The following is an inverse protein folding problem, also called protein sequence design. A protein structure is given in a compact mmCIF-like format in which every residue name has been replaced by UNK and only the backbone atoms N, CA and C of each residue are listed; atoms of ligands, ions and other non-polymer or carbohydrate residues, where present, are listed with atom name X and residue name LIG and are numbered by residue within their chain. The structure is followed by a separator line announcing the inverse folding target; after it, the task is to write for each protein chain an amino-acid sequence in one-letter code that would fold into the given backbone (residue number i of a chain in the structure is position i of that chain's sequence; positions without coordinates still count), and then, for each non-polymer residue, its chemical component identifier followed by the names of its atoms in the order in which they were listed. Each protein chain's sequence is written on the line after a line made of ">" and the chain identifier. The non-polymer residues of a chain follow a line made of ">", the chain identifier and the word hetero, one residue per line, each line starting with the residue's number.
data_IF_769101421805
#
_entry.id   IF_769101421805
#
_cell.length_a   1.000
_cell.length_b   1.000
_cell.length_c   1.000
_cell.angle_alpha   90.00
_cell.angle_beta   90.00
_cell.angle_gamma   90.00
#
_symmetry.space_group_name_H-M   'P 1'
#
loop_
_entity.id
_entity.type
_entity.pdbx_description
1 polymer ?
#
# COMPACT_ATOMS: atom_id res chain seq x y z
N UNK A 1 5.38 -6.70 -31.38
CA UNK A 1 5.49 -5.92 -30.27
C UNK A 1 4.77 -6.94 -29.36
N UNK A 2 5.53 -8.03 -28.56
CA UNK A 2 5.38 -8.59 -27.44
C UNK A 2 4.67 -8.35 -26.56
N UNK A 3 3.76 -8.83 -26.26
CA UNK A 3 2.94 -8.06 -24.59
C UNK A 3 4.16 -8.13 -23.69
N UNK A 4 3.68 -6.80 -22.52
CA UNK A 4 5.32 -6.74 -21.55
C UNK A 4 4.79 -8.37 -20.71
N UNK A 5 5.65 -8.23 -20.10
CA UNK A 5 5.62 -9.49 -18.47
C UNK A 5 5.09 -8.72 -17.36
N UNK A 6 4.16 -9.18 -16.84
CA UNK A 6 3.56 -8.72 -15.25
C UNK A 6 3.89 -9.61 -14.69
N UNK A 7 4.18 -9.44 -13.74
CA UNK A 7 4.01 -10.19 -12.18
C UNK A 7 3.84 -9.40 -10.95
N UNK A 8 3.70 -10.45 -10.21
CA UNK A 8 3.48 -9.98 -8.50
C UNK A 8 4.50 -10.82 -7.67
N UNK A 9 4.54 -10.21 -7.12
CA UNK A 9 5.85 -10.94 -6.02
C UNK A 9 5.56 -10.68 -4.56
N UNK A 10 6.28 -11.26 -3.79
CA UNK A 10 6.80 -10.77 -1.97
C UNK A 10 7.91 -10.02 -2.61
N UNK A 11 7.79 -8.81 -1.58
CA UNK A 11 9.20 -7.99 -1.32
C UNK A 11 10.10 -8.74 -0.46
N UNK A 12 11.40 -8.34 -0.65
CA UNK A 12 12.44 -8.91 -0.12
C UNK A 12 13.19 -7.86 0.35
N UNK A 13 13.62 -7.94 1.65
CA UNK A 13 14.89 -6.89 1.66
C UNK A 13 15.65 -6.19 0.60
N UNK A 14 16.03 -6.42 0.18
CA UNK A 14 16.64 -6.32 -1.24
C UNK A 14 15.89 -4.96 -2.06
N UNK A 15 14.61 -5.24 -2.05
CA UNK A 15 13.61 -4.38 -2.53
C UNK A 15 13.38 -2.82 -1.99
N UNK A 16 13.95 -2.43 -1.05
CA UNK A 16 13.48 -1.54 -0.01
C UNK A 16 13.59 0.17 -0.68
N UNK A 17 14.34 0.10 -1.48
CA UNK A 17 14.76 1.13 -2.13
C UNK A 17 14.13 1.55 -3.41
N UNK A 18 13.46 0.12 -3.97
CA UNK A 18 12.57 0.51 -5.22
C UNK A 18 10.91 1.28 -4.42
N UNK A 19 10.61 0.26 -3.58
CA UNK A 19 9.69 1.01 -2.67
C UNK A 19 9.60 2.16 -2.24
N UNK A 20 11.13 2.69 -1.46
CA UNK A 20 11.29 4.11 -0.80
C UNK A 20 10.83 4.95 -2.69
N UNK A 21 11.45 4.57 -3.36
CA UNK A 21 11.84 5.26 -4.88
C UNK A 21 10.31 5.58 -5.53
N UNK A 22 9.45 4.63 -5.33
CA UNK A 22 7.78 4.60 -5.81
C UNK A 22 7.23 5.53 -4.38
N UNK A 23 6.78 5.36 -3.83
CA UNK A 23 6.85 6.70 -2.48
C UNK A 23 7.01 8.26 -3.10
N UNK A 24 8.40 8.14 -3.32
CA UNK A 24 9.06 9.38 -3.01
C UNK A 24 8.53 10.26 -4.66
N UNK A 25 8.63 9.80 -5.75
CA UNK A 25 8.27 9.44 -6.99
C UNK A 25 6.66 10.08 -6.95
N UNK A 26 5.76 9.35 -6.28
CA UNK A 26 4.49 9.83 -5.73
C UNK A 26 4.08 10.82 -4.93
N UNK A 27 4.98 11.35 -4.00
CA UNK A 27 4.49 12.03 -3.22
C UNK A 27 4.19 13.46 -3.65
N UNK A 28 2.61 13.71 -3.64
CA UNK A 28 2.31 15.07 -4.38
C UNK A 28 2.69 16.34 -3.32
N UNK A 29 2.62 17.32 -4.36
CA UNK A 29 2.91 18.23 -3.36
C UNK A 29 2.36 18.93 -2.51
N UNK A 30 2.06 19.37 -1.40
CA UNK A 30 1.33 19.41 -0.04
C UNK A 30 0.97 21.01 -0.46
N UNK A 31 -0.39 21.60 -0.73
CA UNK A 31 -1.03 22.35 -0.94
C UNK A 31 -1.70 22.01 0.48
N UNK A 32 -0.91 22.67 1.64
CA UNK A 32 -1.58 22.53 3.41
C UNK A 32 -2.71 22.58 3.52
N UNK A 33 -3.68 22.98 2.58
CA UNK A 33 -5.01 23.47 2.90
C UNK A 33 -5.79 22.41 2.77
N UNK A 34 -6.27 21.30 2.53
CA UNK A 34 -6.71 20.37 1.73
C UNK A 34 -6.87 19.25 2.48
N UNK A 35 -5.55 18.39 2.87
CA UNK A 35 -5.81 17.00 3.68
C UNK A 35 -5.93 17.55 4.96
N UNK A 36 -6.83 16.70 5.37
CA UNK A 36 -7.67 16.21 6.52
C UNK A 36 -6.47 15.09 7.32
N UNK A 37 -6.14 15.23 8.52
CA UNK A 37 -4.95 14.52 9.22
C UNK A 37 -5.37 13.07 9.52
N UNK A 38 -5.10 12.22 8.21
CA UNK A 38 -4.97 10.91 7.73
C UNK A 38 -3.15 10.50 7.67
N UNK A 39 -3.06 9.74 8.72
CA UNK A 39 -1.73 9.61 8.60
C UNK A 39 -1.65 7.31 8.29
N UNK A 40 -0.88 7.00 7.51
CA UNK A 40 -0.62 5.62 7.10
C UNK A 40 -0.44 5.12 8.71
N UNK A 41 -1.41 3.54 8.63
CA UNK A 41 -1.52 3.06 9.75
C UNK A 41 0.23 2.92 9.88
N UNK A 42 0.56 1.94 9.36
CA UNK A 42 2.38 1.88 8.94
C UNK A 42 3.36 2.72 9.02
N UNK A 43 2.74 3.77 9.00
CA UNK A 43 4.08 5.18 8.41
C UNK A 43 4.60 4.59 7.02
N UNK A 44 5.38 6.20 6.71
CA UNK A 44 5.88 6.28 5.17
C UNK A 44 7.50 6.35 5.86
N UNK A 45 8.00 5.76 6.80
CA UNK A 45 9.68 5.67 6.73
C UNK A 45 10.25 5.01 6.05
N UNK A 46 11.56 4.90 5.54
CA UNK A 46 12.11 3.51 5.42
C UNK A 46 12.59 2.37 6.23
N UNK A 47 12.34 2.65 8.22
CA UNK A 47 12.80 1.89 8.63
C UNK A 47 11.05 1.27 8.53
N UNK A 48 10.20 2.04 8.57
CA UNK A 48 8.83 1.46 8.20
C UNK A 48 8.78 0.56 7.24
N UNK A 49 8.99 0.91 5.70
CA UNK A 49 9.70 0.17 5.21
C UNK A 49 9.81 -1.13 5.02
N UNK A 50 10.97 -0.87 5.77
CA UNK A 50 12.15 -2.72 6.09
C UNK A 50 11.15 -3.57 7.25
N UNK A 51 10.44 -2.65 8.07
CA UNK A 51 9.83 -3.74 8.75
C UNK A 51 8.49 -4.43 8.23
N UNK A 52 8.00 -3.38 7.47
CA UNK A 52 6.38 -4.11 6.82
C UNK A 52 6.76 -5.55 5.42
N UNK A 53 8.56 -4.83 5.29
CA UNK A 53 8.94 -5.88 4.18
C UNK A 53 9.35 -7.24 5.17
N UNK A 54 9.83 -6.93 6.17
CA UNK A 54 10.14 -7.73 7.05
C UNK A 54 9.36 -8.96 7.85
N UNK A 55 7.84 -8.16 8.05
CA UNK A 55 6.66 -8.64 8.14
C UNK A 55 6.20 -9.20 6.94
N UNK A 56 6.30 -9.32 6.02
CA UNK A 56 5.87 -9.89 5.06
C UNK A 56 4.62 -9.35 4.06
N UNK A 57 4.15 -7.87 4.53
CA UNK A 57 3.45 -7.07 4.32
C UNK A 57 3.34 -6.53 3.21
N UNK A 58 4.42 -6.96 2.53
CA UNK A 58 4.64 -5.75 1.33
C UNK A 58 4.58 -6.70 -0.01
N UNK A 59 3.60 -6.16 -1.08
CA UNK A 59 3.64 -7.06 -2.51
C UNK A 59 3.93 -6.19 -3.49
N UNK A 60 4.74 -6.44 -4.35
CA UNK A 60 5.49 -5.68 -5.29
C UNK A 60 4.62 -6.16 -6.64
N UNK A 61 4.64 -5.05 -7.71
CA UNK A 61 4.22 -5.31 -8.86
C UNK A 61 5.37 -4.97 -9.65
N UNK A 62 5.26 -6.17 -10.96
CA UNK A 62 6.74 -5.87 -11.58
C UNK A 62 6.69 -6.10 -12.94
N UNK A 63 6.65 -5.04 -13.92
CA UNK A 63 6.68 -5.10 -15.40
C UNK A 63 8.64 -5.06 -16.01
N UNK A 64 8.24 -6.26 -16.67
CA UNK A 64 9.75 -6.64 -17.48
C UNK A 64 11.17 -6.16 -16.28
N UNK A 65 10.80 -7.04 -15.75
CA UNK A 65 11.88 -7.32 -14.32
C UNK A 65 12.02 -6.23 -13.75
N UNK A 66 11.04 -5.02 -13.82
CA UNK A 66 11.00 -3.64 -13.28
C UNK A 66 9.85 -3.46 -12.04
N UNK A 67 10.61 -3.23 -10.54
CA UNK A 67 9.31 -2.77 -10.29
C UNK A 67 8.88 -1.67 -10.15
N UNK A 68 6.92 -1.62 -10.37
CA UNK A 68 6.47 -0.22 -11.04
C UNK A 68 5.49 -0.03 -9.89
N UNK A 69 4.98 -0.77 -8.45
CA UNK A 69 4.27 -0.46 -7.87
C UNK A 69 4.48 -1.61 -6.27
N UNK A 70 3.99 -1.10 -5.30
CA UNK A 70 3.38 -1.80 -4.48
C UNK A 70 2.39 -1.81 -4.25
N UNK A 71 2.29 -3.31 -2.78
CA UNK A 71 0.47 -3.19 -1.90
C UNK A 71 1.23 -3.36 -0.79
N UNK A 72 1.30 -2.27 -0.11
CA UNK A 72 1.05 -2.26 1.76
C UNK A 72 0.04 -3.15 2.04
N UNK A 73 -0.16 -4.65 3.06
CA UNK A 73 -1.79 -4.62 3.70
C UNK A 73 -1.00 -5.57 4.96
N UNK A 74 -1.30 -5.03 6.17
CA UNK A 74 -1.61 -5.61 7.10
C UNK A 74 -2.43 -7.48 6.82
N UNK A 75 -1.93 -8.42 7.07
CA UNK A 75 -2.63 -9.85 6.72
C UNK A 75 -3.24 -10.03 8.21
N UNK A 76 -4.82 -10.90 8.43
CA UNK A 76 -5.41 -10.69 9.90
C UNK A 76 -4.74 -10.70 10.78
N UNK A 77 -4.08 -11.74 11.59
CA UNK A 77 -3.41 -11.46 12.29
C UNK A 77 -2.74 -9.83 12.96
N UNK A 78 -1.74 -9.10 12.07
CA UNK A 78 -1.58 -7.87 12.08
C UNK A 78 -2.36 -7.31 12.41
N UNK A 79 -3.84 -7.05 11.29
CA UNK A 79 -4.46 -5.91 11.34
C UNK A 79 -5.66 -6.01 12.84
N UNK A 80 -5.32 -7.41 13.38
CA UNK A 80 -6.33 -7.53 14.71
C UNK A 80 -5.58 -7.13 16.11
N UNK A 81 -3.99 -7.16 15.54
CA UNK A 81 -3.23 -6.51 16.66
C UNK A 81 -3.33 -5.30 16.52
N UNK A 82 -3.60 -4.46 15.27
CA UNK A 82 -3.24 -3.53 15.02
C UNK A 82 -4.65 -1.97 16.01
N UNK A 83 -3.82 -0.83 15.92
CA UNK A 83 -4.88 -0.12 16.56
C UNK A 83 -5.92 0.63 15.89
N UNK A 84 -6.19 0.13 14.27
CA UNK A 84 -6.85 -0.14 13.68
C UNK A 84 -8.61 -0.39 14.05
N UNK A 85 -8.14 -2.02 13.91
CA UNK A 85 -9.05 -2.99 14.76
C UNK A 85 -9.31 -2.79 16.00
N UNK A 86 -8.67 -2.08 17.03
CA UNK A 86 -8.92 -1.85 18.32
C UNK A 86 -9.99 -0.54 18.27
N UNK A 87 -9.88 -0.10 17.72
CA UNK A 87 -10.62 1.59 17.42
C UNK A 87 -11.31 0.91 16.21
N UNK A 88 -12.07 0.23 15.71
CA UNK A 88 -12.95 -0.04 14.71
C UNK A 88 -14.79 0.40 15.05
N UNK A 89 -14.92 0.34 16.30
CA UNK A 89 -16.18 0.77 16.91
C UNK A 89 -16.54 2.08 16.31
N UNK A 90 -15.36 2.88 16.65
CA UNK A 90 -15.17 4.64 16.60
C UNK A 90 -14.60 4.94 15.66
N UNK A 91 -14.45 3.79 14.74
CA UNK A 91 -14.85 4.31 13.01
C UNK A 91 -16.16 4.97 12.51
N UNK A 92 -16.14 5.77 12.12
CA UNK A 92 -17.22 5.79 10.62
C UNK A 92 -16.85 5.10 9.48
N UNK A 93 -17.08 3.93 9.58
CA UNK A 93 -17.40 2.94 8.14
C UNK A 93 -18.33 3.50 6.92
N UNK A 94 -17.59 3.50 6.19
CA UNK A 94 -18.60 3.28 4.70
C UNK A 94 -19.04 2.25 4.25
N UNK A 95 -20.73 1.87 4.01
CA UNK A 95 -20.89 1.08 3.48
C UNK A 95 -20.55 -0.45 4.01
N UNK A 96 -20.11 -0.32 5.49
CA UNK A 96 -19.46 -2.00 6.08
C UNK A 96 -19.50 -1.50 7.58
N UNK A 97 -20.10 -2.80 8.37
CA UNK A 97 -20.17 -3.13 9.56
C UNK A 97 -18.98 -3.72 10.03
N UNK A 98 -17.86 -3.04 10.93
CA UNK A 98 -17.25 -4.02 11.61
C UNK A 98 -17.05 -5.19 11.91
N UNK A 99 -18.83 -5.53 12.77
CA UNK A 99 -18.68 -6.64 13.49
C UNK A 99 -18.92 -7.73 12.12
N UNK A 100 -19.59 -7.20 11.11
CA UNK A 100 -19.35 -8.57 9.87
C UNK A 100 -18.14 -8.93 9.42
N UNK A 101 -16.97 -8.46 10.23
CA UNK A 101 -16.00 -8.90 9.83
C UNK A 101 -14.90 -9.64 10.77
N UNK A 102 -16.04 -9.75 12.15
CA UNK A 102 -15.17 -10.36 12.91
C UNK A 102 -14.91 -11.78 13.13
N UNK A 103 -15.52 -12.65 12.28
CA UNK A 103 -14.87 -14.02 12.09
C UNK A 103 -14.47 -14.97 10.83
N UNK A 104 -14.57 -13.44 10.10
CA UNK A 104 -13.71 -13.73 8.66
C UNK A 104 -12.03 -13.45 8.32
N UNK A 105 -11.25 -14.43 7.83
CA UNK A 105 -10.24 -13.71 7.46
C UNK A 105 -9.82 -12.55 6.96
N UNK A 106 -9.47 -11.22 6.70
CA UNK A 106 -9.63 -10.51 6.65
C UNK A 106 -7.97 -9.84 6.19
N UNK A 107 -7.85 -9.07 5.24
CA UNK A 107 -6.34 -7.78 5.30
C UNK A 107 -7.02 -6.45 5.18
N UNK A 108 -6.09 -5.35 5.64
CA UNK A 108 -6.37 -4.15 5.30
C UNK A 108 -5.28 -3.64 4.68
N UNK A 109 -5.41 -2.46 3.30
CA UNK A 109 -4.88 -2.40 2.55
C UNK A 109 -4.58 -0.69 2.97
N UNK A 110 -3.27 -0.90 3.86
CA UNK A 110 -2.68 0.87 4.01
C UNK A 110 -2.39 1.62 2.76
N UNK A 111 -1.39 0.75 2.07
CA UNK A 111 -1.21 2.08 0.82
C UNK A 111 -1.19 0.73 -0.55
N UNK A 112 -1.37 1.63 -1.46
CA UNK A 112 -1.22 1.04 -2.85
C UNK A 112 -0.78 2.14 -3.87
N UNK A 113 -0.01 2.03 -4.55
CA UNK A 113 1.04 2.24 -5.33
C UNK A 113 1.72 2.22 -6.67
N UNK A 114 1.52 2.32 -7.44
CA UNK A 114 1.53 2.38 -9.19
C UNK A 114 1.97 3.44 -9.65
N UNK A 115 3.49 3.61 -10.36
CA UNK A 115 3.93 4.80 -10.84
C UNK A 115 2.92 4.94 -12.19
N UNK A 116 2.90 5.80 -12.38
CA UNK A 116 2.27 6.53 -13.92
C UNK A 116 2.98 6.03 -14.58
N UNK A 117 2.32 4.74 -15.93
CA UNK A 117 2.03 4.29 -16.39
C UNK A 117 2.69 5.75 -17.97
N UNK A 118 3.65 4.97 -19.19
CA UNK A 118 3.51 6.07 -20.09
C UNK A 118 2.29 6.08 -21.08
N UNK A 119 1.13 7.25 -20.37
CA UNK A 119 0.07 7.80 -20.88
C UNK A 119 -0.28 7.13 -22.16
N UNK A 120 -1.15 6.55 -22.58
CA UNK A 120 -2.13 6.44 -23.81
C UNK A 120 -2.04 7.90 -23.61
N UNK A 121 -1.49 9.01 -24.08
CA UNK A 121 -2.31 10.42 -24.85
C UNK A 121 -3.65 10.05 -25.29
N UNK A 122 -4.54 9.90 -24.74
CA UNK A 122 -6.09 10.14 -25.53
C UNK A 122 -5.82 11.06 -26.19
N UNK A 123 -5.98 11.60 -27.61
CA UNK A 123 -6.33 12.54 -28.60
C UNK A 123 -7.08 14.00 -27.71
N UNK A 124 -6.71 14.66 -27.38
CA UNK A 124 -7.34 16.25 -27.45
C UNK A 124 -7.25 16.72 -28.18
#
# INVERSE_FOLDING_TARGET
>A
MSRPVIALRRATSDDLEDVVAIKEALSMPVDAATTGGGGFILGVSREAYAAAIAAGCVTLLALDDRVVGYALALPDPLLRASEVWRRREAIAWDGLDPRDLEERAIAYFDQLAVLPGPHRRGPG
#
